data_IF_980067898935
#
_entry.id   IF_980067898935
#
_cell.length_a   1.000
_cell.length_b   1.000
_cell.length_c   1.000
_cell.angle_alpha   90.00
_cell.angle_beta   90.00
_cell.angle_gamma   90.00
#
_symmetry.space_group_name_H-M   'P 1'
#
loop_
_entity.id
_entity.type
_entity.pdbx_description
1 polymer ?
#
# COMPACT_ATOMS: atom_id res chain seq x y z
N UNK A 1 -4.72 -60.94 41.32
CA UNK A 1 -3.51 -60.45 40.41
C UNK A 1 -3.42 -59.80 39.62
N UNK A 2 -2.44 -58.34 39.10
CA UNK A 2 -2.49 -57.29 38.49
C UNK A 2 -1.37 -57.41 37.87
N UNK A 3 -1.47 -57.22 36.37
CA UNK A 3 0.39 -57.29 35.09
C UNK A 3 -0.03 -55.77 34.51
N UNK A 4 1.24 -55.35 35.24
CA UNK A 4 1.89 -53.89 34.24
C UNK A 4 1.34 -52.64 33.67
N UNK A 5 1.53 -51.76 34.27
CA UNK A 5 1.92 -50.25 33.52
C UNK A 5 2.57 -50.67 31.93
N UNK A 6 2.59 -49.60 30.96
CA UNK A 6 3.80 -49.09 30.52
C UNK A 6 3.09 -47.52 29.86
N UNK A 7 3.33 -46.93 30.40
CA UNK A 7 3.83 -45.21 30.07
C UNK A 7 5.02 -45.33 29.29
N UNK A 8 4.85 -44.71 28.03
CA UNK A 8 6.01 -43.91 27.29
C UNK A 8 6.12 -42.52 27.71
N UNK A 9 7.54 -42.36 28.21
CA UNK A 9 7.62 -40.52 28.61
C UNK A 9 8.16 -39.82 27.88
N UNK A 10 8.16 -38.72 27.80
CA UNK A 10 7.93 -37.49 26.69
C UNK A 10 9.83 -37.79 26.44
N UNK A 11 9.89 -37.21 24.94
CA UNK A 11 11.10 -36.36 24.60
C UNK A 11 10.96 -35.03 24.44
N UNK A 12 11.82 -34.01 25.44
CA UNK A 12 12.04 -32.55 24.83
C UNK A 12 13.30 -32.63 23.65
N UNK A 13 12.64 -31.41 22.59
CA UNK A 13 13.64 -30.75 22.24
C UNK A 13 13.16 -29.37 21.01
N UNK A 14 12.91 -28.55 21.84
CA UNK A 14 12.51 -27.25 21.39
C UNK A 14 13.74 -26.30 21.79
N UNK A 15 14.34 -26.73 20.37
CA UNK A 15 15.51 -25.47 20.28
C UNK A 15 14.85 -24.21 19.49
N UNK A 16 15.19 -23.17 20.35
CA UNK A 16 14.61 -21.68 19.75
C UNK A 16 15.80 -21.38 19.29
N UNK A 17 15.55 -21.00 18.34
CA UNK A 17 17.07 -20.46 17.11
C UNK A 17 15.91 -18.97 17.61
N UNK A 18 16.69 -18.14 18.39
CA UNK A 18 16.94 -16.50 18.34
C UNK A 18 17.56 -16.57 16.82
N UNK A 19 16.38 -15.83 15.70
CA UNK A 19 17.57 -14.83 14.71
C UNK A 19 17.69 -13.45 15.45
N UNK A 20 18.78 -13.37 15.33
CA UNK A 20 19.70 -12.60 15.67
C UNK A 20 19.44 -11.18 14.17
N UNK A 21 18.90 -10.29 13.84
CA UNK A 21 18.48 -9.23 13.03
C UNK A 21 19.59 -8.39 12.84
N UNK A 22 20.84 -8.75 13.22
CA UNK A 22 22.02 -7.43 13.15
C UNK A 22 22.99 -8.11 13.13
N UNK A 23 23.37 -8.73 12.41
CA UNK A 23 25.14 -8.76 11.50
C UNK A 23 24.84 -8.88 10.10
N UNK A 24 25.50 -7.93 9.43
CA UNK A 24 26.21 -7.68 8.19
C UNK A 24 27.14 -6.07 8.42
N UNK A 25 28.55 -6.17 8.47
CA UNK A 25 29.06 -5.63 7.86
C UNK A 25 30.13 -6.61 8.06
N UNK A 26 31.22 -6.74 6.58
CA UNK A 26 32.00 -5.72 6.38
C UNK A 26 31.96 -5.89 4.58
N UNK A 27 32.62 -5.26 3.79
CA UNK A 27 32.68 -4.93 2.16
C UNK A 27 34.53 -5.14 1.41
N UNK A 28 34.53 -5.30 0.37
CA UNK A 28 35.81 -5.51 -0.17
C UNK A 28 36.13 -6.64 -0.94
N UNK A 29 35.12 -7.02 -1.86
CA UNK A 29 36.38 -7.51 -3.22
C UNK A 29 35.96 -6.96 -4.57
N UNK A 30 36.81 -6.07 -5.17
CA UNK A 30 36.45 -5.62 -6.40
C UNK A 30 36.20 -6.49 -7.77
N UNK A 31 36.32 -6.19 -8.57
CA UNK A 31 36.82 -5.44 -9.13
C UNK A 31 36.03 -4.96 -10.78
N UNK A 32 35.95 -3.52 -11.00
CA UNK A 32 36.30 -3.38 -13.31
C UNK A 32 35.01 -2.68 -13.60
N UNK A 33 34.98 -1.94 -14.56
CA UNK A 33 35.42 -1.09 -15.26
C UNK A 33 34.54 0.06 -16.29
N UNK A 34 35.07 1.03 -15.68
CA UNK A 34 34.42 2.21 -16.56
C UNK A 34 33.24 2.58 -16.84
N UNK A 35 32.56 3.74 -16.87
CA UNK A 35 31.98 5.03 -17.51
C UNK A 35 32.07 6.15 -17.02
N UNK A 36 33.01 7.20 -17.39
CA UNK A 36 32.90 8.48 -16.92
C UNK A 36 31.64 9.17 -16.87
N UNK A 37 31.32 10.40 -16.02
CA UNK A 37 30.93 12.20 -16.42
C UNK A 37 29.62 11.96 -15.79
N UNK A 38 29.83 13.42 -15.23
CA UNK A 38 28.61 14.34 -14.63
C UNK A 38 27.59 14.21 -13.62
N UNK A 39 27.26 14.94 -12.53
CA UNK A 39 27.91 16.05 -12.03
C UNK A 39 27.32 16.51 -10.42
N UNK A 40 28.50 17.24 -10.13
CA UNK A 40 28.33 17.48 -8.58
C UNK A 40 26.91 18.55 -8.61
N UNK A 41 25.78 18.20 -7.87
CA UNK A 41 24.96 18.96 -7.05
C UNK A 41 23.81 18.46 -6.67
N UNK A 42 23.38 18.06 -5.21
CA UNK A 42 22.56 18.13 -4.15
C UNK A 42 22.81 17.49 -2.76
N UNK A 43 23.66 18.32 -2.60
CA UNK A 43 23.75 17.86 -0.41
C UNK A 43 22.40 19.14 -0.29
N UNK A 44 21.24 17.90 -0.43
CA UNK A 44 20.05 18.53 0.14
C UNK A 44 19.51 18.09 1.49
N UNK A 45 19.74 19.25 2.43
CA UNK A 45 19.63 18.94 3.63
C UNK A 45 18.97 17.77 4.09
N UNK A 46 19.20 16.65 4.86
CA UNK A 46 18.41 15.75 5.74
C UNK A 46 17.78 17.16 6.80
N UNK A 47 17.05 17.78 6.46
CA UNK A 47 16.29 18.45 7.94
C UNK A 47 15.30 17.49 8.35
N UNK A 48 15.79 16.80 9.69
CA UNK A 48 15.14 16.38 10.67
C UNK A 48 14.41 17.65 11.17
N UNK A 49 12.89 16.97 10.94
CA UNK A 49 11.90 17.79 10.88
C UNK A 49 11.21 17.41 12.57
N UNK A 50 11.97 17.48 13.93
CA UNK A 50 11.11 17.75 14.97
C UNK A 50 10.06 18.77 14.59
N UNK A 51 8.68 18.15 14.87
CA UNK A 51 7.41 18.48 14.37
C UNK A 51 7.61 18.99 15.92
N UNK A 52 7.24 20.31 16.30
CA UNK A 52 6.82 21.12 17.76
C UNK A 52 5.88 20.59 18.57
N UNK A 53 6.31 20.32 19.71
CA UNK A 53 5.51 19.77 20.86
C UNK A 53 4.33 21.04 21.47
N UNK A 54 3.80 20.83 20.77
CA UNK A 54 2.38 21.23 21.29
C UNK A 54 1.40 20.76 21.44
N UNK A 55 0.43 20.50 22.52
CA UNK A 55 -0.88 19.88 22.48
C UNK A 55 -0.74 18.50 21.80
N UNK A 56 0.36 17.42 22.91
CA UNK A 56 0.47 15.99 22.37
C UNK A 56 -1.05 15.34 22.83
N UNK A 57 -1.67 15.14 21.56
CA UNK A 57 -3.05 14.54 21.72
C UNK A 57 -2.20 12.92 21.91
N UNK A 58 -2.94 11.84 23.01
CA UNK A 58 -2.56 10.88 23.36
C UNK A 58 -2.27 9.92 21.92
N UNK A 59 -1.25 9.10 21.91
CA UNK A 59 -1.22 7.95 20.80
C UNK A 59 -2.95 7.26 20.69
N UNK A 60 -3.53 7.87 19.50
CA UNK A 60 -4.45 6.61 19.12
C UNK A 60 -4.00 5.22 19.28
N UNK A 61 -4.48 4.51 20.18
CA UNK A 61 -4.47 2.89 20.29
C UNK A 61 -5.31 2.17 20.57
N UNK A 62 -5.18 0.96 19.91
CA UNK A 62 -6.57 -0.19 20.32
C UNK A 62 -5.65 -1.38 21.34
N UNK A 63 -6.42 -1.47 22.64
CA UNK A 63 -5.96 -2.12 23.29
C UNK A 63 -6.94 -3.84 22.91
N UNK A 64 -6.32 -5.05 22.56
CA UNK A 64 -7.05 -6.18 22.47
C UNK A 64 -7.54 -6.38 24.18
N UNK A 65 -8.57 -7.36 24.15
CA UNK A 65 -8.70 -8.12 25.91
C UNK A 65 -9.35 -9.03 25.27
N UNK A 66 -9.87 -10.22 26.03
CA UNK A 66 -10.23 -11.45 25.98
C UNK A 66 -11.61 -10.83 25.60
N UNK A 67 -12.42 -10.23 25.63
CA UNK A 67 -13.79 -9.92 25.31
C UNK A 67 -14.00 -8.83 23.92
N UNK A 68 -13.33 -9.01 23.51
CA UNK A 68 -13.47 -7.46 22.31
C UNK A 68 -12.02 -6.69 22.46
N UNK A 69 -12.63 -5.50 21.89
CA UNK A 69 -11.11 -4.26 21.54
C UNK A 69 -11.61 -2.97 22.28
N UNK A 70 -10.79 -2.13 23.27
CA UNK A 70 -10.76 -0.90 23.28
C UNK A 70 -10.45 -0.01 22.80
N UNK A 71 -10.58 1.52 22.45
CA UNK A 71 -9.98 2.40 21.57
C UNK A 71 -9.42 2.53 23.24
N UNK A 72 -7.60 3.38 23.43
CA UNK A 72 -7.14 3.69 24.42
C UNK A 72 -6.64 5.38 24.34
N UNK A 73 -8.12 5.53 24.79
CA UNK A 73 -7.82 7.27 25.17
C UNK A 73 -8.32 7.21 26.85
N UNK A 74 -8.00 8.81 27.53
CA UNK A 74 -8.19 9.30 28.68
C UNK A 74 -9.35 9.62 28.26
N UNK A 75 -9.82 9.90 26.97
CA UNK A 75 -11.15 10.70 26.81
C UNK A 75 -12.18 9.90 25.94
N UNK A 76 -12.90 9.02 26.15
CA UNK A 76 -13.56 8.03 25.13
C UNK A 76 -13.90 8.69 24.14
N UNK A 77 -14.53 10.09 24.02
CA UNK A 77 -15.62 10.40 22.95
C UNK A 77 -14.90 11.20 21.88
N UNK A 78 -13.82 11.62 22.34
CA UNK A 78 -12.50 12.25 21.47
C UNK A 78 -12.02 11.15 20.89
N UNK A 79 -11.50 10.00 22.13
CA UNK A 79 -10.77 9.02 21.18
C UNK A 79 -11.33 8.11 19.99
N UNK A 80 -13.05 7.91 20.06
CA UNK A 80 -13.51 7.44 19.07
C UNK A 80 -13.89 8.52 17.96
N UNK A 81 -13.51 9.98 17.89
CA UNK A 81 -13.85 10.55 16.54
C UNK A 81 -12.49 11.08 16.49
N UNK A 82 -11.34 10.72 16.71
CA UNK A 82 -10.50 10.68 16.28
C UNK A 82 -10.35 9.68 15.51
N UNK A 83 -10.88 8.34 15.94
CA UNK A 83 -10.67 6.94 15.14
C UNK A 83 -11.85 6.67 13.81
N UNK A 84 -12.58 7.36 13.78
CA UNK A 84 -13.47 7.63 12.71
C UNK A 84 -13.11 8.64 11.93
N UNK A 85 -12.50 9.83 12.36
CA UNK A 85 -11.44 10.61 11.41
C UNK A 85 -10.50 9.54 10.90
N UNK A 86 -9.66 8.86 11.48
CA UNK A 86 -8.29 8.21 10.84
C UNK A 86 -8.78 7.14 9.97
N UNK A 87 -10.18 6.66 9.83
CA UNK A 87 -10.53 5.63 8.96
C UNK A 87 -11.44 5.99 7.99
N UNK A 88 -11.86 7.14 7.95
CA UNK A 88 -12.52 8.14 6.72
C UNK A 88 -13.78 7.77 6.88
N UNK A 89 -14.40 7.39 7.98
CA UNK A 89 -16.18 7.09 8.49
C UNK A 89 -16.83 7.89 9.68
N UNK A 90 -17.80 8.48 9.38
CA UNK A 90 -18.53 9.31 10.02
C UNK A 90 -19.45 8.72 10.84
N UNK A 91 -19.71 7.50 10.94
CA UNK A 91 -20.60 6.76 11.73
C UNK A 91 -20.02 6.07 12.59
N UNK A 92 -20.73 6.28 13.63
CA UNK A 92 -20.04 5.00 15.59
C UNK A 92 -20.10 3.68 14.53
N UNK A 93 -21.04 2.93 14.26
CA UNK A 93 -21.47 1.60 13.90
C UNK A 93 -20.52 1.39 13.00
N UNK A 94 -20.25 2.05 11.53
CA UNK A 94 -19.02 2.33 10.45
C UNK A 94 -17.99 1.71 10.96
N UNK A 95 -17.04 2.72 12.01
CA UNK A 95 -16.17 3.15 12.99
C UNK A 95 -15.84 1.70 13.71
N UNK A 96 -16.88 1.33 14.04
CA UNK A 96 -16.28 -0.10 15.05
C UNK A 96 -16.85 -1.55 14.12
N UNK A 97 -17.53 -1.55 13.16
CA UNK A 97 -17.41 -2.74 12.21
C UNK A 97 -16.48 -2.83 11.33
N UNK A 98 -14.94 -1.75 11.30
CA UNK A 98 -14.00 -1.28 10.50
C UNK A 98 -13.06 -1.60 10.99
N UNK A 99 -12.96 -1.43 12.57
CA UNK A 99 -12.15 -2.36 13.29
C UNK A 99 -12.20 -3.50 13.73
N UNK A 100 -13.70 -3.79 13.72
CA UNK A 100 -14.16 -5.60 13.33
C UNK A 100 -12.95 -6.27 12.72
N UNK A 101 -13.21 -5.65 11.37
CA UNK A 101 -12.37 -6.20 10.53
C UNK A 101 -11.31 -6.17 10.36
N UNK A 102 -10.60 -5.11 10.85
CA UNK A 102 -9.79 -5.28 10.73
C UNK A 102 -8.75 -5.63 11.54
N UNK A 103 -9.13 -5.85 13.21
CA UNK A 103 -9.06 -6.95 14.31
C UNK A 103 -9.00 -8.64 13.85
N UNK A 104 -10.15 -8.80 13.15
CA UNK A 104 -9.80 -10.37 12.42
C UNK A 104 -8.77 -10.73 11.30
N UNK A 105 -8.26 -9.30 10.29
CA UNK A 105 -7.56 -9.61 9.29
C UNK A 105 -6.22 -9.69 9.86
N UNK A 106 -6.12 -9.29 11.18
CA UNK A 106 -4.60 -8.85 11.84
C UNK A 106 -4.46 -10.46 12.96
N UNK A 107 -5.36 -11.66 12.77
CA UNK A 107 -4.97 -12.93 13.15
C UNK A 107 -3.66 -13.14 12.71
N UNK A 108 -2.99 -13.92 13.97
CA UNK A 108 -1.54 -14.53 13.80
C UNK A 108 -1.78 -15.44 14.59
N UNK A 109 -1.51 -17.12 14.50
CA UNK A 109 -1.39 -17.60 15.32
C UNK A 109 -3.15 -18.09 16.11
N UNK A 110 -4.03 -18.07 15.61
CA UNK A 110 -5.22 -17.80 16.34
C UNK A 110 -5.53 -17.07 16.74
N UNK A 111 -4.66 -15.83 17.31
CA UNK A 111 -5.68 -14.74 17.54
C UNK A 111 -5.45 -13.28 17.41
N UNK A 112 -5.73 -12.45 17.23
CA UNK A 112 -5.91 -10.96 17.00
C UNK A 112 -4.34 -10.82 18.07
N UNK A 113 -3.82 -9.61 16.72
CA UNK A 113 -2.36 -9.53 16.83
C UNK A 113 -2.24 -7.93 17.16
N UNK A 114 -1.85 -7.24 18.24
CA UNK A 114 -1.87 -6.35 18.46
C UNK A 114 -1.18 -5.26 17.37
N UNK A 115 0.76 -5.90 17.54
CA UNK A 115 1.54 -5.06 16.44
C UNK A 115 0.88 -5.11 15.42
N UNK A 116 0.31 -6.01 14.74
CA UNK A 116 -0.08 -6.35 13.17
C UNK A 116 -1.57 -5.49 12.92
N UNK A 117 -2.42 -5.24 13.97
CA UNK A 117 -3.49 -4.61 14.57
C UNK A 117 -3.15 -3.04 13.80
N UNK A 118 -2.10 -2.72 14.63
CA UNK A 118 -1.53 -1.19 15.38
C UNK A 118 -0.55 -0.60 13.71
N UNK A 119 -0.17 -1.81 13.27
CA UNK A 119 0.25 -1.32 11.68
C UNK A 119 -0.82 -1.18 11.10
N UNK A 120 -2.07 -1.88 10.88
CA UNK A 120 -3.18 -1.82 9.79
C UNK A 120 -3.10 -0.82 10.06
N UNK A 121 -3.63 -0.20 10.99
CA UNK A 121 -4.43 0.95 11.75
C UNK A 121 -3.65 2.26 10.88
N UNK A 122 -2.50 2.30 11.64
CA UNK A 122 -1.65 3.59 11.02
C UNK A 122 -1.34 3.24 9.27
N UNK A 123 -1.47 2.54 8.53
CA UNK A 123 -1.63 1.92 7.08
C UNK A 123 -2.75 2.77 6.91
N UNK A 124 -4.45 2.49 6.60
CA UNK A 124 -5.19 3.08 6.89
C UNK A 124 -4.72 4.93 6.96
N UNK A 125 -4.95 5.18 8.34
CA UNK A 125 -4.26 6.52 8.65
C UNK A 125 -3.79 7.14 7.81
N UNK A 126 -2.69 6.66 7.24
CA UNK A 126 -1.40 7.50 6.12
C UNK A 126 -2.06 7.61 4.85
N UNK A 127 -3.27 6.52 4.28
CA UNK A 127 -3.66 6.77 3.18
C UNK A 127 -4.93 7.96 3.20
N UNK A 128 -5.01 7.74 4.42
CA UNK A 128 -6.42 9.07 4.45
C UNK A 128 -7.26 8.96 3.70
N UNK A 129 -8.35 7.67 4.20
CA UNK A 129 -9.19 7.77 3.20
C UNK A 129 -10.92 9.34 3.31
N UNK A 130 -11.07 9.51 2.24
CA UNK A 130 -11.90 10.73 2.58
C UNK A 130 -13.11 10.32 2.69
N UNK A 131 -14.21 9.30 2.05
CA UNK A 131 -15.69 8.79 2.61
C UNK A 131 -14.95 7.22 3.14
N UNK A 132 -16.24 6.85 3.43
CA UNK A 132 -16.71 5.57 3.56
C UNK A 132 -16.29 4.38 2.32
N UNK A 133 -16.46 4.82 1.38
CA UNK A 133 -16.14 4.31 0.15
C UNK A 133 -14.56 3.46 0.08
N UNK A 134 -13.93 4.87 0.39
CA UNK A 134 -12.41 4.97 0.52
C UNK A 134 -11.69 4.17 1.47
N UNK A 135 -12.71 4.07 2.91
CA UNK A 135 -12.13 3.55 3.65
C UNK A 135 -12.27 1.54 3.42
N UNK A 136 -13.50 1.56 3.02
CA UNK A 136 -13.66 0.03 2.60
C UNK A 136 -12.09 -0.12 1.91
N UNK A 137 -12.40 0.49 0.67
CA UNK A 137 -11.18 -0.20 -0.45
C UNK A 137 -9.94 -0.06 0.55
N UNK A 138 -9.17 0.98 1.07
CA UNK A 138 -8.40 0.97 1.82
C UNK A 138 -7.89 0.09 2.85
N UNK A 139 -9.14 -0.21 3.99
CA UNK A 139 -8.96 -1.22 4.83
C UNK A 139 -8.77 -3.06 4.01
N UNK A 140 -9.09 -2.77 2.72
CA UNK A 140 -9.15 -4.16 1.82
C UNK A 140 -7.50 -4.13 1.62
N UNK A 141 -7.33 -3.16 0.87
CA UNK A 141 -5.99 -3.16 0.74
C UNK A 141 -4.89 -3.15 1.51
N UNK A 142 -4.76 -2.69 2.46
CA UNK A 142 -3.84 -2.95 4.08
C UNK A 142 -4.15 -4.56 4.22
N UNK A 143 -5.22 -5.13 4.50
CA UNK A 143 -5.38 -6.68 4.20
C UNK A 143 -4.78 -6.94 3.18
N UNK A 144 -4.68 -7.33 1.80
CA UNK A 144 -4.14 -7.89 1.07
C UNK A 144 -2.92 -7.34 1.70
N UNK A 145 -2.13 -6.67 1.45
CA UNK A 145 -0.89 -6.16 1.87
C UNK A 145 -0.04 -7.09 3.15
N UNK A 146 -0.88 -7.37 4.08
CA UNK A 146 -0.74 -8.26 5.31
C UNK A 146 -0.48 -9.52 4.65
N UNK A 147 -1.63 -10.11 3.86
CA UNK A 147 -1.94 -11.39 3.76
C UNK A 147 -0.64 -11.85 2.81
N UNK A 148 -0.33 -10.81 1.77
CA UNK A 148 0.51 -11.01 0.88
C UNK A 148 2.12 -11.43 1.17
N UNK A 149 2.18 -10.21 2.56
CA UNK A 149 3.57 -10.52 2.82
C UNK A 149 3.53 -11.93 4.27
N UNK A 150 1.92 -12.61 4.56
CA UNK A 150 2.53 -13.72 4.76
C UNK A 150 2.68 -14.68 3.74
N UNK A 151 1.72 -15.02 2.82
CA UNK A 151 2.09 -15.77 1.77
C UNK A 151 3.73 -15.79 1.37
N UNK A 152 4.49 -14.44 1.40
CA UNK A 152 6.22 -14.43 0.86
C UNK A 152 6.56 -15.22 2.13
N UNK A 153 6.30 -14.46 3.32
CA UNK A 153 7.16 -15.81 4.43
C UNK A 153 6.91 -17.10 4.82
N UNK A 154 5.96 -17.83 3.91
CA UNK A 154 5.14 -19.40 4.06
C UNK A 154 6.21 -19.66 2.82
N UNK A 155 5.82 -19.00 1.63
CA UNK A 155 6.68 -19.15 0.32
C UNK A 155 8.60 -19.43 0.77
N UNK A 156 8.77 -18.61 1.69
CA UNK A 156 10.39 -18.32 1.58
C UNK A 156 10.96 -19.66 2.69
N UNK A 157 9.96 -20.29 3.85
CA UNK A 157 10.11 -21.12 4.86
C UNK A 157 9.55 -22.78 4.14
N UNK A 158 8.84 -22.70 2.92
CA UNK A 158 8.25 -24.06 2.45
C UNK A 158 9.39 -25.64 2.34
N UNK A 159 9.09 -26.40 3.30
CA UNK A 159 9.92 -27.09 3.24
C UNK A 159 9.71 -28.43 1.61
N UNK A 160 8.39 -28.33 1.31
CA UNK A 160 8.26 -29.27 0.38
C UNK A 160 7.30 -28.95 -0.79
N UNK A 161 7.03 -28.81 -1.93
CA UNK A 161 6.86 -28.53 -3.36
C UNK A 161 5.26 -28.03 -2.88
N UNK A 162 4.81 -28.67 -2.72
CA UNK A 162 3.11 -28.44 -2.19
C UNK A 162 3.02 -26.86 -1.95
N UNK A 163 3.92 -27.24 -0.73
CA UNK A 163 2.92 -25.40 0.49
C UNK A 163 4.21 -24.80 -0.64
N UNK A 164 4.90 -24.40 -1.23
CA UNK A 164 5.85 -23.44 -2.40
C UNK A 164 4.73 -23.18 -3.27
N UNK A 165 4.46 -24.02 -4.13
CA UNK A 165 3.04 -24.22 -4.82
C UNK A 165 2.09 -23.35 -4.31
N UNK A 166 1.52 -23.81 -2.92
CA UNK A 166 0.10 -23.02 -2.52
C UNK A 166 0.64 -21.28 -2.20
N UNK A 167 1.43 -21.51 -1.39
CA UNK A 167 2.13 -19.79 -1.14
C UNK A 167 2.10 -18.92 -2.10
N UNK A 168 2.99 -19.60 -2.82
CA UNK A 168 3.72 -18.84 -4.49
C UNK A 168 2.32 -18.52 -5.31
N UNK A 169 1.31 -19.27 -5.33
CA UNK A 169 -0.16 -18.74 -6.17
C UNK A 169 -0.77 -18.16 -4.93
N UNK A 170 -0.89 -17.63 -4.19
CA UNK A 170 -1.85 -16.88 -3.00
C UNK A 170 -0.95 -15.51 -3.49
N UNK A 171 0.12 -15.50 -2.88
CA UNK A 171 1.04 -14.43 -3.18
C UNK A 171 0.93 -13.78 -4.59
N UNK A 172 0.56 -14.84 -5.70
CA UNK A 172 1.13 -14.20 -7.19
C UNK A 172 -0.48 -13.36 -7.42
N UNK A 173 -1.13 -13.98 -6.72
CA UNK A 173 -2.85 -13.47 -7.16
C UNK A 173 -2.74 -12.12 -6.26
N UNK A 174 -2.55 -11.85 -4.78
CA UNK A 174 -3.21 -10.67 -4.37
C UNK A 174 -1.71 -9.45 -4.93
N UNK A 175 -0.23 -9.80 -5.22
CA UNK A 175 0.14 -8.90 -5.73
C UNK A 175 -0.25 -8.42 -6.92
N UNK A 176 -1.19 -9.38 -7.69
CA UNK A 176 -1.69 -8.77 -9.35
C UNK A 176 -2.71 -7.64 -8.58
N UNK A 177 -3.47 -8.15 -7.46
CA UNK A 177 -4.69 -7.07 -7.20
C UNK A 177 -4.40 -5.77 -6.87
N UNK A 178 -2.92 -5.45 -5.91
CA UNK A 178 -2.80 -4.55 -5.32
C UNK A 178 -2.58 -3.65 -6.34
N UNK A 179 -2.00 -3.47 -7.55
CA UNK A 179 -1.75 -1.83 -8.58
C UNK A 179 -3.21 -1.94 -8.83
N UNK A 180 -3.85 -3.35 -9.45
CA UNK A 180 -5.54 -2.64 -9.25
C UNK A 180 -6.13 -1.99 -8.28
N UNK A 181 -5.98 -1.74 -7.07
CA UNK A 181 -6.55 -1.70 -6.41
C UNK A 181 -5.72 0.35 -5.45
N UNK A 182 -5.15 0.59 -6.60
CA UNK A 182 -4.22 1.52 -6.37
C UNK A 182 -5.05 2.65 -7.36
N UNK A 183 -4.94 1.65 -8.74
CA UNK A 183 -5.61 2.20 -9.83
C UNK A 183 -7.20 2.59 -9.90
N UNK A 184 -7.97 1.88 -8.90
CA UNK A 184 -9.74 1.93 -8.37
C UNK A 184 -9.31 3.47 -7.46
N UNK A 185 -8.41 3.66 -6.40
CA UNK A 185 -8.27 4.54 -5.53
C UNK A 185 -8.21 5.89 -6.30
N UNK A 186 -6.87 5.81 -7.38
CA UNK A 186 -6.75 6.73 -7.82
C UNK A 186 -7.80 7.39 -8.61
N UNK A 187 -8.69 6.88 -9.76
CA UNK A 187 -9.95 7.05 -10.30
C UNK A 187 -10.92 7.01 -9.42
N UNK A 188 -11.11 6.70 -8.70
CA UNK A 188 -11.79 7.18 -7.06
C UNK A 188 -11.96 8.61 -7.20
N UNK A 189 -10.46 8.81 -6.80
CA UNK A 189 -10.53 10.57 -5.81
C UNK A 189 -10.08 11.25 -7.54
N UNK A 190 -9.90 10.66 -8.86
CA UNK A 190 -9.57 11.71 -10.02
C UNK A 190 -11.34 12.03 -10.20
N UNK A 191 -12.03 11.46 -9.94
CA UNK A 191 -13.74 11.66 -10.32
C UNK A 191 -14.35 12.12 -9.71
N UNK A 192 -13.85 12.96 -8.43
CA UNK A 192 -13.76 14.53 -7.16
C UNK A 192 -13.94 15.26 -7.90
N UNK A 193 -13.15 15.87 -9.00
CA UNK A 193 -13.05 17.37 -9.61
C UNK A 193 -14.06 17.06 -11.26
N UNK A 194 -14.92 18.04 -11.16
CA UNK A 194 -15.11 17.83 -12.94
C UNK A 194 -14.51 18.75 -13.75
N UNK A 195 -13.78 17.70 -14.47
CA UNK A 195 -12.54 18.30 -15.32
C UNK A 195 -13.77 19.02 -16.80
N UNK A 196 -15.12 19.65 -16.27
CA UNK A 196 -15.32 20.50 -17.63
C UNK A 196 -16.06 21.59 -16.91
N UNK A 197 -15.04 22.72 -16.93
CA UNK A 197 -15.21 23.74 -16.84
C UNK A 197 -16.15 24.41 -18.56
N UNK A 198 -17.51 23.92 -18.35
CA UNK A 198 -17.90 25.04 -19.61
C UNK A 198 -18.36 26.12 -19.51
N UNK A 199 -17.03 26.34 -20.57
CA UNK A 199 -16.90 28.03 -20.62
C UNK A 199 -18.13 28.51 -22.20
N UNK A 200 -18.95 28.73 -21.80
CA UNK A 200 -19.98 29.20 -22.40
C UNK A 200 -19.58 30.09 -23.62
N UNK A 201 -19.06 29.75 -24.81
CA UNK A 201 -18.23 30.55 -25.74
C UNK A 201 -19.66 31.13 -26.39
N UNK A 202 -20.22 32.36 -26.54
CA UNK A 202 -20.41 32.70 -27.24
C UNK A 202 -20.17 33.20 -28.76
N UNK A 203 -20.91 32.78 -29.33
CA UNK A 203 -20.53 32.64 -30.97
C UNK A 203 -21.37 33.71 -31.69
N UNK A 204 -21.22 34.47 -32.21
CA UNK A 204 -21.30 35.69 -32.61
C UNK A 204 -22.43 35.79 -33.84
N UNK A 205 -23.33 36.18 -34.84
CA UNK A 205 -24.06 35.52 -35.76
C UNK A 205 -22.83 35.51 -37.03
N UNK A 206 -22.60 33.86 -37.54
CA UNK A 206 -21.99 33.75 -38.41
C UNK A 206 -20.95 32.86 -37.97
N UNK A 207 -20.33 32.69 -36.99
CA UNK A 207 -19.20 31.99 -36.42
C UNK A 207 -19.23 30.28 -36.61
N UNK A 208 -18.48 29.65 -36.82
CA UNK A 208 -18.71 28.41 -35.74
C UNK A 208 -17.17 28.37 -34.53
N UNK A 209 -17.81 27.71 -33.66
CA UNK A 209 -16.89 26.89 -32.65
C UNK A 209 -17.23 25.38 -32.55
N UNK A 210 -15.46 24.93 -32.94
CA UNK A 210 -15.37 23.65 -32.74
C UNK A 210 -15.15 23.40 -31.12
N UNK A 211 -15.41 22.64 -30.38
CA UNK A 211 -15.49 21.84 -29.04
C UNK A 211 -15.00 20.45 -28.82
N UNK A 212 -14.07 19.99 -28.57
CA UNK A 212 -13.22 18.92 -29.04
C UNK A 212 -12.16 18.80 -28.94
N UNK A 213 -11.57 17.33 -28.83
CA UNK A 213 -9.72 17.55 -29.14
C UNK A 213 -9.57 17.21 -30.60
N UNK A 214 -9.37 18.20 -30.86
CA UNK A 214 -8.44 18.54 -32.75
C UNK A 214 -6.93 18.18 -32.62
N UNK A 215 -7.11 16.45 -33.36
CA UNK A 215 -5.72 15.95 -33.56
C UNK A 215 -5.47 16.68 -35.20
N UNK A 216 -4.37 17.54 -35.23
CA UNK A 216 -3.88 18.25 -36.62
C UNK A 216 -2.99 17.16 -37.35
N UNK A 217 -3.71 16.32 -37.95
CA UNK A 217 -3.04 15.46 -38.63
C UNK A 217 -1.87 16.67 -39.58
N UNK A 218 -0.36 16.96 -39.60
CA UNK A 218 -0.13 17.65 -40.36
C UNK A 218 0.71 17.00 -41.68
N UNK A 219 -0.30 17.22 -42.82
CA UNK A 219 0.16 16.65 -43.87
C UNK A 219 1.39 17.59 -44.78
N UNK A 220 2.54 16.97 -44.44
CA UNK A 220 3.72 17.38 -45.68
C UNK A 220 3.77 17.33 -46.80
N UNK A 221 3.22 18.31 -47.43
CA UNK A 221 3.22 18.35 -49.08
C UNK A 221 4.77 18.50 -49.76
N UNK A 222 5.37 17.65 -49.96
CA UNK A 222 6.81 17.41 -50.26
C UNK A 222 6.54 18.07 -51.93
N UNK A 223 7.19 19.21 -52.17
CA UNK A 223 7.02 19.56 -53.88
C UNK A 223 8.84 19.25 -54.13
N UNK A 224 8.00 18.05 -55.06
CA UNK A 224 9.21 17.11 -55.54
C UNK A 224 9.28 18.25 -56.97
N UNK A 225 10.46 19.16 -56.80
CA UNK A 225 11.08 20.11 -57.53
C UNK A 225 12.02 19.04 -58.24
N UNK A 226 11.83 18.48 -59.70
CA UNK A 226 12.66 17.76 -60.34
C UNK A 226 13.20 18.48 -61.65
N UNK A 227 14.54 19.70 -61.54
CA UNK A 227 14.85 20.42 -62.13
C UNK A 227 16.12 19.28 -62.58
N UNK A 228 15.88 18.82 -64.37
CA UNK A 228 16.43 18.19 -65.36
C UNK A 228 17.81 19.14 -65.55
N UNK A 229 18.93 17.95 -64.72
CA UNK A 229 20.35 18.08 -65.83
C UNK A 229 20.58 16.98 -66.56
N UNK A 230 20.73 17.27 -67.77
CA UNK A 230 21.81 16.79 -68.49
C UNK A 230 22.48 15.74 -68.99
N UNK A 231 22.56 14.77 -69.53
CA UNK A 231 23.29 14.58 -70.57
C UNK A 231 24.48 13.82 -69.89
N UNK A 232 25.39 12.91 -70.05
CA UNK A 232 26.29 12.19 -70.72
C UNK A 232 26.18 10.99 -71.22
N UNK A 233 26.78 10.66 -71.61
CA UNK A 233 27.15 9.19 -72.54
C UNK A 233 26.26 7.79 -72.69
#
# INVERSE_FOLDING_TARGET
MPARCRNPRACHARARGEIDVNAISDPDKATALAATGQTRAAAGAVRSGRASTEGRCPPLRVKLSSHGFAIDHPDPELGEQLMADALGVADRDAMHGMLRQLVKASVKGGRPDEVNLAFMIAMVKSIKPRDSVEAMLVAQMVSVHVMAMRCAHHLANAEDIAQQDSAGRALARLARTFPAQIDALNRYRDNGEPAITVQNVSVADGGNAIVGNVTQHANVIVSDGHAERRAQA
#
